data_IF_910722006403
#
_entry.id   IF_910722006403
#
_cell.length_a   1.000
_cell.length_b   1.000
_cell.length_c   1.000
_cell.angle_alpha   90.00
_cell.angle_beta   90.00
_cell.angle_gamma   90.00
#
_symmetry.space_group_name_H-M   'P 1'
#
loop_
_entity.id
_entity.type
_entity.pdbx_description
1 polymer ?
#
# COMPACT_ATOMS: atom_id res chain seq x y z
N UNK A 1 -6.78 27.18 13.95
CA UNK A 1 -6.81 26.86 12.96
C UNK A 1 -6.62 25.24 12.76
N UNK A 2 -7.33 25.34 11.38
CA UNK A 2 -7.15 23.67 10.98
C UNK A 2 -6.09 23.55 9.96
N UNK A 3 -4.80 23.07 10.23
CA UNK A 3 -3.83 22.73 9.37
C UNK A 3 -3.83 21.54 8.80
N UNK A 4 -4.07 21.57 7.72
CA UNK A 4 -4.08 20.16 6.88
C UNK A 4 -3.06 20.41 5.57
N UNK A 5 -1.57 19.52 6.13
CA UNK A 5 -0.70 19.28 4.90
C UNK A 5 -1.21 18.74 3.50
N UNK A 6 -0.44 18.83 2.67
CA UNK A 6 -0.85 18.65 1.23
C UNK A 6 0.40 18.20 0.51
N UNK A 7 0.12 16.98 0.34
CA UNK A 7 1.40 15.95 -0.36
C UNK A 7 1.98 16.75 -2.22
N UNK A 8 3.16 17.64 -1.94
CA UNK A 8 3.45 18.23 -2.82
C UNK A 8 3.80 17.41 -4.15
N UNK A 9 3.70 18.05 -4.96
CA UNK A 9 4.27 16.83 -6.46
C UNK A 9 6.19 16.45 -6.18
N UNK A 10 6.79 17.16 -5.83
CA UNK A 10 8.34 17.35 -5.13
C UNK A 10 8.60 16.25 -4.24
N UNK A 11 7.92 15.94 -2.50
CA UNK A 11 7.30 15.07 -2.23
C UNK A 11 7.52 13.86 -2.86
N UNK A 12 6.15 13.78 -3.56
CA UNK A 12 5.56 12.40 -4.11
C UNK A 12 6.51 11.97 -5.03
N UNK A 13 7.42 12.73 -5.78
CA UNK A 13 8.41 12.06 -6.60
C UNK A 13 9.77 11.35 -6.02
N UNK A 14 10.18 11.98 -4.69
CA UNK A 14 11.33 11.89 -3.84
C UNK A 14 10.54 10.60 -2.99
N UNK A 15 9.49 10.25 -2.33
CA UNK A 15 8.66 9.13 -1.94
C UNK A 15 8.55 8.17 -2.77
N UNK A 16 8.28 8.31 -4.21
CA UNK A 16 8.12 7.22 -5.07
C UNK A 16 9.49 6.06 -5.49
N UNK A 17 10.25 7.32 -5.33
CA UNK A 17 11.98 6.52 -5.50
C UNK A 17 12.22 6.10 -4.41
N UNK A 18 12.11 7.02 -3.32
CA UNK A 18 12.13 5.92 -1.78
C UNK A 18 11.68 4.74 -2.03
N UNK A 19 10.46 5.10 -2.23
CA UNK A 19 9.19 3.43 -2.18
C UNK A 19 9.89 2.20 -2.59
N UNK A 20 10.32 2.86 -3.98
CA UNK A 20 11.06 2.06 -5.38
C UNK A 20 12.36 1.17 -4.77
N UNK A 21 12.96 1.96 -3.79
CA UNK A 21 14.40 1.14 -3.73
C UNK A 21 14.59 0.90 -2.26
N UNK A 22 13.57 1.44 -1.50
CA UNK A 22 14.27 0.49 -0.06
C UNK A 22 12.81 -0.49 0.91
N UNK A 23 12.10 -0.34 -0.30
CA UNK A 23 11.09 -1.46 -0.36
C UNK A 23 10.79 -2.22 -1.35
N UNK A 24 11.26 -2.34 -2.48
CA UNK A 24 11.00 -2.55 -3.96
C UNK A 24 8.81 -2.25 -4.38
N UNK A 25 8.87 -1.56 -3.74
CA UNK A 25 7.56 -1.27 -3.85
C UNK A 25 6.85 0.19 -4.82
N UNK A 26 5.74 0.03 -5.50
CA UNK A 26 5.53 1.70 -6.47
C UNK A 26 4.77 2.23 -5.11
N UNK A 27 4.47 3.72 -5.63
CA UNK A 27 4.12 4.71 -4.86
C UNK A 27 2.93 5.32 -5.31
N UNK A 28 1.54 4.94 -4.76
CA UNK A 28 0.49 5.90 -5.21
C UNK A 28 0.03 6.80 -4.39
N UNK A 29 -1.06 7.61 -4.69
CA UNK A 29 -2.01 8.84 -3.95
C UNK A 29 -3.27 8.75 -3.59
N UNK A 30 -4.09 8.52 -2.75
CA UNK A 30 -5.19 8.26 -2.87
C UNK A 30 -5.92 9.70 -1.71
N UNK A 31 -7.10 9.62 -1.82
CA UNK A 31 -8.31 10.28 -0.96
C UNK A 31 -8.00 9.40 1.00
N UNK A 32 -8.09 10.01 1.74
CA UNK A 32 -8.02 9.77 3.53
C UNK A 32 -9.27 8.83 3.11
N UNK A 33 -10.48 9.69 2.86
CA UNK A 33 -11.77 8.54 2.83
C UNK A 33 -11.69 7.29 2.29
N UNK A 34 -10.81 7.38 0.69
CA UNK A 34 -10.61 6.15 0.14
C UNK A 34 -9.61 4.87 0.50
N UNK A 35 -8.73 5.39 1.73
CA UNK A 35 -7.87 4.86 2.48
C UNK A 35 -8.60 4.32 3.78
N UNK A 36 -9.74 4.42 4.35
CA UNK A 36 -10.21 4.17 5.26
C UNK A 36 -9.78 4.59 6.28
N UNK A 37 -9.98 5.90 6.00
CA UNK A 37 -9.34 7.18 7.62
C UNK A 37 -7.53 6.62 8.25
N UNK A 38 -7.07 6.31 6.82
CA UNK A 38 -5.90 5.87 6.95
C UNK A 38 -4.56 6.66 6.16
N UNK A 39 -3.54 7.26 6.85
CA UNK A 39 -2.77 8.16 6.26
C UNK A 39 -1.61 7.48 5.23
N UNK A 40 -1.10 6.23 5.58
CA UNK A 40 -0.20 5.32 5.05
C UNK A 40 -1.12 4.28 4.87
N UNK A 41 -0.82 3.34 3.86
CA UNK A 41 -1.37 1.68 3.30
C UNK A 41 0.00 1.14 2.82
N UNK A 42 1.06 -0.18 3.66
CA UNK A 42 1.11 -0.97 2.87
C UNK A 42 0.38 -2.36 2.21
N UNK A 43 0.81 -2.42 0.83
CA UNK A 43 -0.72 -3.12 0.27
C UNK A 43 0.72 -4.47 0.25
N UNK A 44 0.25 -5.94 0.82
CA UNK A 44 0.85 -7.00 0.50
C UNK A 44 0.79 -7.92 -1.24
N UNK A 45 -0.57 -7.44 -1.43
CA UNK A 45 -1.03 -7.81 -2.91
C UNK A 45 -0.38 -7.61 -4.31
N UNK A 46 0.40 -8.59 -4.74
CA UNK A 46 1.49 -8.37 -6.17
C UNK A 46 0.51 -7.39 -7.04
N UNK A 47 1.00 -6.10 -7.58
CA UNK A 47 0.12 -6.08 -8.38
C UNK A 47 1.30 -5.44 -9.74
N UNK A 48 1.30 -5.39 -10.94
CA UNK A 48 1.42 -4.39 -11.97
C UNK A 48 1.95 -3.28 -12.05
N UNK A 49 3.31 -2.97 -12.31
CA UNK A 49 3.31 -1.60 -12.45
C UNK A 49 3.80 -1.29 -14.12
N UNK A 50 3.67 -0.02 -14.63
CA UNK A 50 4.30 0.36 -16.03
C UNK A 50 5.42 0.50 -16.00
N UNK A 51 6.37 -0.03 -16.85
CA UNK A 51 7.94 0.15 -16.90
C UNK A 51 7.90 1.87 -17.26
N UNK A 52 7.82 2.24 -18.31
CA UNK A 52 7.51 4.09 -18.46
C UNK A 52 6.88 4.09 -19.26
N UNK A 53 6.31 5.55 -18.45
CA UNK A 53 5.01 5.84 -18.92
C UNK A 53 4.99 6.80 -19.44
N UNK A 54 6.03 7.48 -20.20
CA UNK A 54 6.49 8.27 -21.25
C UNK A 54 6.29 8.22 -22.78
N UNK A 55 5.62 6.36 -22.55
CA UNK A 55 5.55 6.27 -24.37
C UNK A 55 3.90 5.63 -24.28
N UNK A 56 3.74 5.09 -25.33
CA UNK A 56 1.73 5.06 -25.14
C UNK A 56 2.38 3.06 -25.70
N UNK A 57 3.57 2.40 -25.74
CA UNK A 57 3.75 0.65 -25.50
C UNK A 57 3.78 0.87 -23.63
N UNK A 58 2.39 0.11 -23.52
CA UNK A 58 1.74 -0.74 -22.16
C UNK A 58 2.81 -1.75 -22.25
N UNK A 59 4.48 -1.48 -21.32
CA UNK A 59 4.86 -2.83 -20.42
C UNK A 59 5.18 -2.62 -19.33
N UNK A 60 4.95 -4.10 -18.82
CA UNK A 60 4.94 -4.49 -17.04
C UNK A 60 6.02 -5.12 -17.40
N UNK A 61 7.19 -4.42 -16.14
CA UNK A 61 8.17 -5.12 -15.90
C UNK A 61 7.84 -6.15 -14.17
N UNK A 62 6.99 -5.97 -13.45
CA UNK A 62 7.41 -6.16 -12.10
C UNK A 62 5.84 -5.96 -11.76
N UNK A 63 5.82 -7.43 -11.02
CA UNK A 63 4.48 -7.52 -10.21
C UNK A 63 4.75 -7.26 -8.44
N UNK A 64 4.26 -6.41 -7.63
CA UNK A 64 4.41 -5.81 -6.53
C UNK A 64 3.99 -5.24 -5.84
N UNK A 65 3.88 -5.52 -4.67
CA UNK A 65 3.41 -4.47 -3.23
C UNK A 65 3.40 -3.20 -3.74
N UNK A 66 2.30 -2.60 -3.30
CA UNK A 66 2.45 -0.95 -3.39
C UNK A 66 2.26 0.15 -1.76
N UNK A 67 3.13 0.72 -1.53
CA UNK A 67 2.48 1.93 -0.68
C UNK A 67 1.70 2.82 -1.17
N UNK A 68 0.63 3.19 -0.50
CA UNK A 68 0.01 4.43 -0.67
C UNK A 68 -0.69 5.34 0.52
N UNK A 69 -0.29 6.79 -0.20
CA UNK A 69 -0.25 7.49 1.04
C UNK A 69 -1.71 9.12 0.43
N UNK A 70 -1.82 9.06 1.76
CA UNK A 70 -3.19 10.27 1.81
C UNK A 70 -2.40 11.51 1.05
N UNK A 71 -3.40 12.10 -0.10
CA UNK A 71 -2.95 13.21 -0.96
C UNK A 71 -3.22 14.65 0.31
N UNK A 72 -3.41 14.19 1.86
CA UNK A 72 -3.68 15.60 2.39
C UNK A 72 -3.57 14.82 4.02
N UNK A 73 -3.60 15.43 5.19
CA UNK A 73 -2.99 14.94 5.98
C UNK A 73 -3.79 16.25 7.23
N UNK A 74 -4.78 15.93 8.33
CA UNK A 74 -5.36 17.16 9.31
C UNK A 74 -4.18 16.54 10.42
N UNK A 75 -3.40 17.78 10.66
CA UNK A 75 -2.47 18.00 11.47
C UNK A 75 -2.97 17.43 12.84
N UNK A 76 -4.38 18.07 13.24
CA UNK A 76 -4.42 18.04 14.16
C UNK A 76 -5.21 16.89 14.78
N UNK A 77 -5.76 15.78 13.78
CA UNK A 77 -6.26 14.65 14.01
C UNK A 77 -5.17 13.31 14.00
N UNK A 78 -4.01 13.68 12.98
CA UNK A 78 -2.79 13.21 13.30
C UNK A 78 -2.09 13.36 14.75
N UNK A 79 -1.50 14.20 14.89
CA UNK A 79 -1.40 14.52 16.20
C UNK A 79 -2.12 14.29 17.28
N UNK A 80 -3.72 14.14 17.12
CA UNK A 80 -4.52 12.87 18.26
C UNK A 80 -3.81 11.48 18.06
N UNK A 81 -4.85 10.79 16.91
CA UNK A 81 -4.11 9.54 16.57
C UNK A 81 -2.55 9.06 17.42
N UNK A 82 -1.59 9.66 17.06
CA UNK A 82 -0.05 9.82 17.12
C UNK A 82 -0.57 9.52 19.27
N UNK A 83 -0.95 10.29 19.75
CA UNK A 83 -0.81 10.34 21.30
C UNK A 83 -1.63 8.99 21.74
N UNK A 84 -2.22 8.24 20.91
CA UNK A 84 -3.15 6.79 20.97
C UNK A 84 -1.90 5.52 20.39
N UNK A 85 -0.92 6.22 19.65
CA UNK A 85 -0.40 4.45 19.48
C UNK A 85 0.16 4.07 20.18
N UNK A 86 0.44 2.58 20.01
CA UNK A 86 0.80 1.30 21.06
C UNK A 86 2.15 1.57 21.96
N UNK A 87 2.97 2.36 21.29
CA UNK A 87 4.14 2.59 22.00
C UNK A 87 4.90 4.51 21.86
N UNK A 88 5.23 4.93 20.13
CA UNK A 88 5.63 6.16 20.00
C UNK A 88 4.49 7.24 20.02
N UNK A 89 4.65 8.32 20.48
CA UNK A 89 3.87 9.76 20.16
C UNK A 89 4.18 10.25 19.15
N UNK A 90 3.78 10.11 17.67
CA UNK A 90 3.68 10.72 16.49
C UNK A 90 3.31 12.40 16.96
N UNK A 91 2.71 12.93 18.09
CA UNK A 91 2.47 14.20 18.34
C UNK A 91 3.39 14.73 18.14
N UNK A 92 4.56 14.44 18.37
CA UNK A 92 5.81 15.46 18.51
C UNK A 92 6.37 15.67 17.10
N UNK A 93 6.13 15.10 16.01
CA UNK A 93 6.79 15.34 14.98
C UNK A 93 6.24 16.50 14.45
N UNK A 94 6.99 17.72 14.13
CA UNK A 94 7.58 18.83 13.56
C UNK A 94 6.06 18.50 11.71
N UNK A 95 5.50 19.46 10.94
CA UNK A 95 4.42 19.51 10.08
C UNK A 95 5.25 18.82 9.17
N UNK A 96 6.68 19.18 9.08
CA UNK A 96 7.65 18.71 7.79
C UNK A 96 7.99 17.11 8.12
N UNK A 97 8.34 16.98 9.43
CA UNK A 97 8.33 15.13 9.69
C UNK A 97 7.43 14.54 8.98
N UNK A 98 5.99 14.70 9.15
CA UNK A 98 4.68 13.47 8.96
C UNK A 98 4.82 13.15 7.72
N UNK A 99 4.69 13.56 7.05
CA UNK A 99 4.52 12.60 4.98
C UNK A 99 6.08 12.07 5.87
N UNK A 100 7.18 12.54 5.22
CA UNK A 100 8.57 11.54 5.52
C UNK A 100 8.42 10.13 6.13
N UNK A 101 7.51 10.90 8.18
CA UNK A 101 7.20 9.39 8.81
C UNK A 101 6.20 8.64 8.17
N UNK A 102 5.48 9.05 7.98
CA UNK A 102 4.49 8.12 6.95
C UNK A 102 5.03 7.20 6.41
N UNK A 103 6.00 7.57 5.21
CA UNK A 103 6.39 7.28 3.98
C UNK A 103 7.42 5.68 4.66
N UNK A 104 7.93 6.62 5.81
CA UNK A 104 9.63 5.41 6.20
C UNK A 104 8.42 3.93 7.47
N UNK A 105 7.41 4.55 8.05
CA UNK A 105 6.59 3.50 8.61
C UNK A 105 5.49 3.06 7.64
N UNK A 106 5.51 2.71 6.63
CA UNK A 106 4.98 1.97 5.33
C UNK A 106 6.16 1.29 4.96
N UNK A 107 7.35 1.34 4.77
CA UNK A 107 8.46 1.15 4.22
C UNK A 107 8.88 0.10 5.21
N UNK A 108 8.75 0.27 6.54
CA UNK A 108 9.00 -0.38 7.75
C UNK A 108 8.31 -1.76 8.09
N UNK A 109 7.09 -2.05 7.35
CA UNK A 109 6.32 -3.01 7.45
C UNK A 109 6.63 -3.74 6.22
N UNK A 110 7.98 -3.56 5.26
CA UNK A 110 8.44 -4.16 4.55
C UNK A 110 10.02 -4.87 4.81
N UNK A 111 10.31 -3.54 5.42
CA UNK A 111 12.15 -3.61 6.12
C UNK A 111 12.23 -4.28 6.96
N UNK A 112 11.21 -4.32 8.22
CA UNK A 112 11.90 -4.67 9.65
C UNK A 112 10.86 -5.49 10.31
N UNK A 113 9.98 -6.03 9.96
CA UNK A 113 8.41 -6.34 10.06
C UNK A 113 8.33 -8.09 9.92
N UNK A 114 7.58 -8.42 10.68
CA UNK A 114 6.61 -10.15 10.36
C UNK A 114 6.19 -10.28 8.95
N UNK A 115 6.00 -11.37 8.61
CA UNK A 115 5.54 -11.69 7.46
C UNK A 115 3.86 -12.50 7.63
N UNK A 116 3.05 -11.20 7.42
CA UNK A 116 1.54 -11.37 7.63
C UNK A 116 0.68 -12.51 7.13
N UNK A 117 1.39 -12.70 5.59
CA UNK A 117 0.59 -13.60 4.64
C UNK A 117 0.82 -15.07 5.37
N UNK A 118 1.99 -15.30 5.90
CA UNK A 118 2.18 -16.92 6.63
C UNK A 118 1.37 -16.49 8.16
N UNK A 119 1.10 -15.25 8.45
CA UNK A 119 0.30 -15.68 10.06
C UNK A 119 -0.84 -15.73 9.72
N UNK A 120 -1.04 -15.07 8.79
CA UNK A 120 -2.71 -15.16 8.52
C UNK A 120 -3.32 -16.24 7.70
N UNK A 121 -2.55 -17.17 7.10
CA UNK A 121 -2.50 -18.79 6.84
C UNK A 121 -2.37 -19.54 8.07
N UNK A 122 -1.85 -19.18 8.71
CA UNK A 122 -0.85 -20.51 9.62
C UNK A 122 -1.18 -20.42 11.53
N UNK A 123 -1.39 -19.06 11.53
CA UNK A 123 -1.28 -18.54 12.84
C UNK A 123 -2.58 -17.95 13.37
N UNK A 124 -3.73 -17.69 12.81
CA UNK A 124 -4.85 -17.15 13.14
C UNK A 124 -5.07 -16.33 14.56
N UNK A 125 -4.62 -17.10 15.64
CA UNK A 125 -5.07 -16.69 17.04
C UNK A 125 -3.89 -15.83 17.66
N UNK A 126 -2.48 -15.60 17.24
CA UNK A 126 -1.42 -15.11 16.59
C UNK A 126 -1.79 -13.67 15.87
N UNK A 127 -2.66 -13.44 15.18
CA UNK A 127 -2.82 -12.54 14.24
C UNK A 127 -3.14 -11.54 14.81
N UNK A 128 -3.47 -10.82 15.56
CA UNK A 128 -3.90 -9.68 16.25
C UNK A 128 -3.08 -9.43 16.79
N UNK A 129 -1.76 -10.08 17.64
CA UNK A 129 -0.70 -9.59 18.17
C UNK A 129 0.45 -9.46 17.24
N UNK A 130 0.38 -9.63 16.29
CA UNK A 130 1.66 -9.51 15.31
C UNK A 130 1.30 -8.81 14.50
N UNK A 131 -0.10 -8.04 13.95
CA UNK A 131 -0.36 -6.70 13.55
C UNK A 131 0.12 -5.80 14.46
N UNK A 132 -0.55 -5.96 15.93
CA UNK A 132 -0.26 -4.98 17.00
C UNK A 132 1.52 -5.13 17.16
N UNK A 133 2.01 -5.45 17.26
CA UNK A 133 3.80 -5.72 17.07
C UNK A 133 3.95 -5.12 15.87
N UNK A 134 3.65 -5.15 14.90
CA UNK A 134 4.22 -4.74 13.37
C UNK A 134 3.97 -3.71 13.06
N UNK A 135 2.98 -2.69 13.93
CA UNK A 135 2.77 -1.56 14.22
C UNK A 135 3.70 -0.57 15.11
N UNK A 136 4.21 -1.45 16.21
CA UNK A 136 5.35 -0.60 16.66
C UNK A 136 6.56 -0.77 15.94
N UNK A 137 7.21 -2.48 15.73
CA UNK A 137 8.16 -2.00 14.88
C UNK A 137 8.44 -1.21 13.41
N UNK A 138 7.11 -0.70 12.83
CA UNK A 138 7.14 0.32 11.59
C UNK A 138 7.22 1.47 12.54
N UNK A 139 6.60 2.35 13.42
CA UNK A 139 7.07 2.89 14.28
C UNK A 139 8.45 3.32 14.72
N UNK A 140 8.71 2.23 15.23
CA UNK A 140 10.51 2.88 15.71
C UNK A 140 11.34 2.70 14.25
N UNK A 141 11.08 1.81 13.19
CA UNK A 141 11.94 1.64 11.75
C UNK A 141 11.78 3.24 11.53
N UNK A 142 10.48 3.94 11.46
CA UNK A 142 10.59 5.38 10.91
C UNK A 142 11.12 5.86 11.77
N UNK A 143 10.99 6.04 13.21
CA UNK A 143 12.09 6.93 14.14
C UNK A 143 13.18 7.08 13.93
N UNK A 144 13.52 5.83 13.83
CA UNK A 144 15.00 5.71 12.99
C UNK A 144 16.12 6.56 12.19
N UNK A 145 14.68 6.33 11.00
CA UNK A 145 15.18 7.44 9.86
C UNK A 145 14.97 8.65 9.76
N UNK A 146 13.58 9.38 10.87
CA UNK A 146 13.48 10.41 11.08
C UNK A 146 14.43 11.18 11.68
N UNK A 147 14.88 10.66 12.90
CA UNK A 147 15.58 11.40 14.07
C UNK A 147 16.47 9.72 14.61
N UNK A 148 17.25 10.27 13.59
CA UNK A 148 18.69 8.85 13.93
C UNK A 148 19.56 9.51 15.37
N UNK A 149 19.34 8.29 15.97
CA UNK A 149 20.32 8.67 17.29
C UNK A 149 19.09 8.92 18.70
N UNK A 150 18.34 9.64 18.30
CA UNK A 150 17.03 10.21 19.21
C UNK A 150 16.29 8.94 20.37
N UNK A 151 16.46 8.88 21.33
CA UNK A 151 15.32 8.48 22.25
C UNK A 151 13.61 8.46 21.59
N UNK A 152 13.45 7.10 21.99
CA UNK A 152 11.91 7.00 20.92
C UNK A 152 10.60 7.87 22.61
N UNK A 153 10.08 9.25 21.99
CA UNK A 153 9.56 9.55 22.09
C UNK A 153 8.20 8.70 22.53
N UNK A 154 7.94 8.25 24.07
CA UNK A 154 6.75 7.33 24.21
C UNK A 154 5.38 7.58 24.73
N UNK A 155 4.15 7.53 24.08
CA UNK A 155 3.08 7.32 24.60
C UNK A 155 3.04 7.68 26.15
N UNK A 156 1.73 7.80 26.92
CA UNK A 156 1.52 7.43 28.17
C UNK A 156 1.24 5.32 28.30
N UNK A 157 0.59 5.26 27.15
CA UNK A 157 0.57 3.66 26.71
C UNK A 157 1.42 3.21 27.41
N UNK A 158 2.70 3.44 26.34
CA UNK A 158 3.68 3.03 25.73
C UNK A 158 4.68 2.66 26.87
N UNK A 159 4.70 3.63 27.78
CA UNK A 159 5.27 3.97 29.28
C UNK A 159 4.90 2.89 30.23
N UNK A 160 3.74 2.40 29.92
CA UNK A 160 3.36 1.41 30.93
C UNK A 160 3.76 0.01 30.48
N UNK A 161 3.11 0.10 28.89
CA UNK A 161 2.95 -1.32 28.39
C UNK A 161 4.37 -1.70 27.56
N UNK A 162 5.75 -1.50 28.38
CA UNK A 162 7.01 -1.59 27.68
C UNK A 162 7.12 -3.51 27.98
N UNK A 163 6.71 -3.77 29.24
CA UNK A 163 6.76 -5.09 29.37
C UNK A 163 6.01 -6.18 28.65
N UNK A 164 5.09 -5.03 28.48
CA UNK A 164 3.52 -6.26 27.43
C UNK A 164 4.24 -6.55 26.22
N UNK A 165 4.85 -4.93 25.40
CA UNK A 165 5.17 -4.82 24.20
C UNK A 165 6.39 -5.76 24.07
N UNK A 166 7.22 -5.84 24.91
CA UNK A 166 8.15 -6.96 24.90
C UNK A 166 7.56 -8.52 25.11
N UNK A 167 7.15 -8.60 26.04
CA UNK A 167 6.15 -9.94 25.76
C UNK A 167 6.14 -10.45 24.58
N UNK A 168 5.06 -9.87 24.05
CA UNK A 168 4.55 -10.01 23.01
C UNK A 168 5.57 -10.05 21.48
N UNK A 169 6.22 -9.57 21.29
CA UNK A 169 7.51 -9.45 20.43
C UNK A 169 8.24 -10.74 20.93
N UNK A 170 8.76 -11.10 22.09
CA UNK A 170 9.63 -12.15 22.08
C UNK A 170 8.99 -13.97 21.61
N UNK A 171 7.15 -13.73 22.05
CA UNK A 171 6.39 -14.84 21.20
C UNK A 171 6.19 -14.63 19.91
N UNK A 172 6.12 -13.71 19.50
CA UNK A 172 6.22 -13.96 17.90
C UNK A 172 7.33 -14.41 17.22
N UNK A 173 8.52 -13.75 18.02
CA UNK A 173 9.67 -13.74 17.33
C UNK A 173 10.64 -15.89 17.49
N UNK A 174 9.64 -16.12 18.29
CA UNK A 174 9.71 -17.55 18.65
C UNK A 174 9.16 -18.14 17.10
N UNK A 175 7.85 -17.89 16.80
CA UNK A 175 7.01 -18.79 15.42
C UNK A 175 7.68 -18.30 14.34
N UNK A 176 8.08 -17.09 13.90
CA UNK A 176 8.02 -15.98 13.08
C UNK A 176 9.36 -15.92 12.72
N UNK A 177 9.95 -15.38 11.16
CA UNK A 177 11.12 -15.19 10.89
C UNK A 177 10.52 -12.84 10.73
N UNK A 178 11.59 -12.50 11.76
CA UNK A 178 11.44 -11.47 11.59
C UNK A 178 12.02 -10.54 10.15
N UNK A 179 11.99 -9.55 9.31
CA UNK A 179 12.53 -9.42 8.11
C UNK A 179 13.35 -10.31 6.97
N UNK A 180 12.75 -11.48 7.11
CA UNK A 180 12.65 -12.56 6.36
C UNK A 180 12.97 -12.78 5.16
N UNK A 181 12.61 -11.56 3.89
CA UNK A 181 12.53 -11.49 2.74
C UNK A 181 13.05 -10.37 2.81
N UNK A 182 14.89 -10.91 1.74
CA UNK A 182 15.52 -9.20 1.31
C UNK A 182 14.84 -8.31 0.31
N UNK A 183 14.58 -7.02 -0.12
CA UNK A 183 13.93 -6.36 -0.27
C UNK A 183 14.48 -6.23 -1.85
N UNK A 184 13.77 -6.49 -2.92
CA UNK A 184 14.63 -6.37 -4.25
C UNK A 184 14.07 -4.90 -4.20
N UNK A 185 15.11 -4.46 -4.83
CA UNK A 185 14.77 -2.33 -5.09
C UNK A 185 13.99 -2.82 -6.71
N UNK A 186 13.63 -1.83 -7.35
CA UNK A 186 13.02 -1.45 -8.49
C UNK A 186 14.16 0.03 -8.99
N UNK A 187 14.10 -0.18 -10.17
CA UNK A 187 14.53 1.29 -10.71
C UNK A 187 13.72 2.32 -10.19
N UNK A 188 14.68 3.49 -9.88
CA UNK A 188 13.95 4.75 -9.67
C UNK A 188 13.90 5.62 -10.83
N UNK A 189 13.20 6.83 -10.78
CA UNK A 189 13.30 7.27 -11.85
C UNK A 189 11.65 7.88 -12.08
N UNK A 190 11.14 9.31 -12.23
CA UNK A 190 10.03 9.94 -12.13
C UNK A 190 8.82 9.25 -12.36
N UNK A 191 9.01 8.59 -13.88
CA UNK A 191 8.32 8.12 -14.86
C UNK A 191 8.62 6.37 -14.83
N UNK A 192 9.42 5.85 -14.16
CA UNK A 192 9.48 4.64 -14.68
C UNK A 192 8.94 3.65 -13.18
N UNK A 193 8.29 2.41 -13.15
CA UNK A 193 7.87 1.73 -12.40
C UNK A 193 6.42 2.37 -11.30
N UNK A 194 5.80 2.92 -12.56
CA UNK A 194 4.48 3.45 -12.05
C UNK A 194 3.53 3.01 -12.01
N UNK A 195 2.73 2.71 -10.49
CA UNK A 195 0.94 2.11 -10.61
C UNK A 195 0.10 2.49 -11.75
N UNK A 196 -0.30 1.63 -12.74
CA UNK A 196 -1.51 2.03 -13.27
C UNK A 196 -2.40 3.17 -12.74
N UNK A 197 -2.91 3.35 -11.38
CA UNK A 197 -3.46 4.02 -10.55
C UNK A 197 -2.98 5.66 -11.04
N UNK A 198 -2.01 5.89 -10.57
CA UNK A 198 -1.46 7.17 -10.93
C UNK A 198 -2.00 7.72 -12.31
N UNK A 199 -2.22 7.06 -13.28
CA UNK A 199 -2.62 7.27 -14.70
C UNK A 199 -4.63 7.71 -14.42
N UNK A 200 -5.36 6.97 -13.47
CA UNK A 200 -6.62 7.18 -13.58
C UNK A 200 -7.23 8.36 -13.43
N UNK A 201 -6.67 9.88 -13.39
CA UNK A 201 -6.48 10.90 -13.57
C UNK A 201 -5.74 11.69 -13.87
N UNK A 202 -6.10 13.07 -14.46
CA UNK A 202 -5.34 14.68 -14.87
C UNK A 202 -4.66 14.60 -13.32
N UNK A 203 -5.45 14.60 -12.15
CA UNK A 203 -5.19 15.27 -10.70
C UNK A 203 -3.48 14.23 -10.80
N UNK A 204 -3.93 13.28 -10.63
CA UNK A 204 -3.06 12.12 -10.08
C UNK A 204 -1.85 11.55 -10.92
N UNK A 205 -1.93 11.98 -12.12
CA UNK A 205 -0.89 11.71 -13.23
C UNK A 205 -0.10 13.36 -12.73
N UNK A 206 -0.20 14.17 -12.33
CA UNK A 206 0.21 15.69 -12.11
C UNK A 206 1.39 15.10 -11.21
N UNK A 207 1.23 14.43 -10.24
CA UNK A 207 2.28 13.84 -9.28
C UNK A 207 4.08 13.55 -10.05
N UNK A 208 3.43 12.80 -11.26
CA UNK A 208 4.08 12.08 -12.35
C UNK A 208 4.68 13.36 -12.85
N UNK A 209 4.21 14.51 -13.40
CA UNK A 209 4.51 15.59 -14.46
C UNK A 209 4.36 15.61 -15.86
N UNK A 210 4.26 16.47 -16.57
CA UNK A 210 4.33 16.59 -18.13
C UNK A 210 4.48 15.54 -19.22
N UNK A 211 5.58 15.31 -18.85
CA UNK A 211 5.80 14.07 -19.57
C UNK A 211 4.91 12.23 -20.00
N UNK A 212 4.11 12.62 -19.03
CA UNK A 212 3.59 11.73 -19.21
C UNK A 212 2.81 11.30 -20.60
N UNK A 213 2.85 10.11 -21.35
CA UNK A 213 2.35 9.90 -22.79
C UNK A 213 0.78 10.08 -22.71
N UNK A 214 0.27 11.30 -23.62
CA UNK A 214 -1.12 11.49 -23.26
C UNK A 214 -2.17 10.44 -24.08
N UNK A 215 -1.97 9.41 -24.66
CA UNK A 215 -2.56 8.36 -24.70
C UNK A 215 -2.66 7.72 -24.02
N UNK A 216 -1.45 7.36 -23.53
CA UNK A 216 -1.94 6.44 -22.06
C UNK A 216 -2.49 6.85 -20.96
N UNK A 217 -2.12 7.80 -20.59
CA UNK A 217 -3.53 8.80 -19.12
C UNK A 217 -4.83 8.60 -20.37
N UNK A 218 -5.20 9.13 -21.43
CA UNK A 218 -6.40 8.97 -22.04
C UNK A 218 -7.40 7.40 -21.70
N UNK A 219 -6.04 6.18 -22.52
CA UNK A 219 -6.94 5.15 -21.93
C UNK A 219 -6.74 4.49 -20.41
N UNK A 220 -6.20 4.90 -19.85
CA UNK A 220 -6.52 4.92 -18.38
C UNK A 220 -7.49 5.53 -17.47
N UNK A 221 -7.65 7.26 -17.53
CA UNK A 221 -8.47 7.82 -17.59
C UNK A 221 -10.01 7.23 -18.03
N UNK A 222 -10.13 6.74 -19.10
CA UNK A 222 -11.39 6.06 -19.79
C UNK A 222 -11.55 4.20 -19.26
N UNK A 223 -10.24 3.63 -19.24
CA UNK A 223 -10.17 2.68 -18.47
C UNK A 223 -11.01 2.66 -17.11
N UNK A 224 -10.66 3.63 -15.90
CA UNK A 224 -11.50 4.16 -14.86
C UNK A 224 -12.65 4.55 -14.43
N UNK A 225 -12.93 5.38 -16.11
CA UNK A 225 -14.44 5.95 -15.87
C UNK A 225 -15.73 4.86 -16.44
N UNK A 226 -15.11 3.53 -17.14
CA UNK A 226 -15.71 2.48 -17.80
C UNK A 226 -15.99 1.27 -16.34
N UNK A 227 -15.07 1.38 -15.41
CA UNK A 227 -15.00 0.13 -14.50
C UNK A 227 -14.66 -1.31 -15.70
N UNK A 228 -14.01 -1.22 -15.85
CA UNK A 228 -13.52 -2.53 -16.47
C UNK A 228 -12.60 -3.00 -15.48
N UNK A 229 -13.75 -3.85 -14.45
CA UNK A 229 -12.98 -4.39 -13.19
C UNK A 229 -12.05 -5.89 -13.58
N UNK A 230 -11.46 -5.91 -13.53
CA UNK A 230 -10.00 -6.95 -13.14
C UNK A 230 -10.73 -8.14 -12.49
N UNK A 231 -12.13 -8.14 -11.86
CA UNK A 231 -12.06 -8.93 -10.61
C UNK A 231 -14.22 -9.71 -11.43
N UNK A 232 -14.20 -8.93 -12.64
CA UNK A 232 -15.75 -9.42 -13.23
C UNK A 232 -15.03 -9.98 -14.23
N UNK A 233 -15.68 -11.36 -14.48
CA UNK A 233 -15.24 -12.18 -15.58
C UNK A 233 -16.46 -11.88 -16.75
N UNK A 234 -15.81 -11.40 -17.90
CA UNK A 234 -16.33 -11.19 -19.29
C UNK A 234 -17.53 -11.74 -19.13
N UNK A 235 -18.81 -10.93 -19.35
CA UNK A 235 -20.06 -11.47 -19.24
C UNK A 235 -20.30 -12.43 -20.27
N UNK A 236 -20.40 -13.93 -19.96
CA UNK A 236 -21.04 -14.97 -21.06
C UNK A 236 -21.88 -14.57 -22.26
N UNK A 237 -21.75 -14.57 -23.31
CA UNK A 237 -22.63 -14.30 -24.45
C UNK A 237 -23.81 -14.60 -23.82
N UNK A 238 -25.04 -14.05 -23.37
CA UNK A 238 -26.36 -14.78 -23.24
C UNK A 238 -26.82 -15.98 -24.04
N UNK A 239 -26.36 -16.37 -25.31
CA UNK A 239 -26.09 -17.25 -26.15
C UNK A 239 -25.69 -18.82 -25.38
N UNK A 240 -24.89 -18.50 -25.29
CA UNK A 240 -23.70 -19.02 -24.27
C UNK A 240 -24.07 -19.85 -22.98
N UNK A 241 -24.77 -19.25 -22.10
CA UNK A 241 -25.04 -19.25 -20.14
C UNK A 241 -26.29 -20.15 -20.92
N UNK A 242 -27.05 -19.70 -21.52
CA UNK A 242 -28.70 -20.55 -22.42
C UNK A 242 -28.02 -22.03 -22.95
N UNK A 243 -27.20 -22.24 -23.64
CA UNK A 243 -26.57 -24.20 -24.11
C UNK A 243 -25.99 -24.58 -23.26
N UNK A 244 -25.56 -23.72 -22.03
CA UNK A 244 -24.59 -24.77 -20.79
C UNK A 244 -26.16 -25.34 -19.88
N UNK A 245 -27.10 -23.82 -19.62
CA UNK A 245 -28.02 -24.34 -18.65
C UNK A 245 -29.28 -25.31 -19.26
N UNK A 246 -29.31 -25.92 -20.88
CA UNK A 246 -30.04 -26.48 -21.40
C UNK A 246 -29.22 -28.36 -21.72
N UNK A 247 -28.25 -28.08 -21.63
CA UNK A 247 -27.31 -29.37 -21.46
C UNK A 247 -26.96 -29.41 -19.68
N UNK A 248 -27.55 -29.02 -19.22
CA UNK A 248 -27.63 -29.74 -17.10
C UNK A 248 -28.74 -30.23 -17.17
N UNK A 249 -29.82 -29.54 -17.77
CA UNK A 249 -30.90 -30.01 -17.14
C UNK A 249 -31.98 -30.63 -18.10
N UNK A 250 -30.98 -31.27 -19.47
CA UNK A 250 -31.92 -32.49 -20.06
C UNK A 250 -30.19 -33.49 -20.46
N UNK A 251 -29.83 -34.28 -20.14
CA UNK A 251 -28.34 -34.82 -20.77
C UNK A 251 -29.12 -35.53 -21.74
N UNK A 252 -30.42 -36.06 -22.18
CA UNK A 252 -30.66 -37.17 -22.85
C UNK A 252 -31.11 -36.26 -24.31
N UNK A 253 -31.18 -35.37 -24.56
CA UNK A 253 -31.51 -34.40 -25.32
C UNK A 253 -30.36 -34.47 -26.98
N UNK A 254 -29.03 -35.41 -26.23
CA UNK A 254 -27.60 -35.00 -27.48
C UNK A 254 -27.71 -36.86 -28.12
N UNK A 255 -28.51 -37.83 -27.55
CA UNK A 255 -28.46 -38.78 -28.26
C UNK A 255 -29.43 -39.32 -29.31
N UNK A 256 -29.84 -38.17 -30.06
CA UNK A 256 -30.93 -38.32 -31.19
C UNK A 256 -30.54 -37.31 -32.76
N UNK A 257 -29.12 -37.40 -32.60
CA UNK A 257 -28.55 -36.93 -34.37
C UNK A 257 -27.62 -37.62 -34.55
N UNK A 258 -27.90 -38.51 -34.92
CA UNK A 258 -27.12 -39.93 -35.91
C UNK A 258 -27.75 -39.61 -37.55
#
# INVERSE_FOLDING_TARGET
MKTTLKLSHEQYREFADLCKVEAGQGLEVSTFAEMHNSWGLSGGMAWELISDVRTNEVSFDHHVGRITLAESIDVADFRRAGRSRPELDWSVLSDEEIYPFVVWHEIGHRRDNFNMLDAALFDREGFGALCYINEVLADRFAWSRIRPGESLPMTRVGKTDQAHIAEQLDRISKRHVRARYAVRPLAAGQYVNISPRMLESRHLAAYLGPDVHPELLAHYIWKRANRLDYSTPAPVPKAAARARARAVLNPRAVEGAA
#
